data_IF_988398222593
#
_entry.id   IF_988398222593
#
_cell.length_a   1.000
_cell.length_b   1.000
_cell.length_c   1.000
_cell.angle_alpha   90.00
_cell.angle_beta   90.00
_cell.angle_gamma   90.00
#
_symmetry.space_group_name_H-M   'P 1'
#
loop_
_entity.id
_entity.type
_entity.pdbx_description
1 polymer ?
#
# COMPACT_ATOMS: atom_id res chain seq x y z
N UNK A 1 -0.87 -6.54 -29.21
CA UNK A 1 -1.50 -7.11 -28.24
C UNK A 1 -1.23 -6.93 -27.13
N UNK A 2 -0.37 -7.19 -26.98
CA UNK A 2 0.58 -6.93 -25.42
C UNK A 2 0.62 -5.60 -24.77
N UNK A 3 0.78 -4.45 -25.48
CA UNK A 3 0.70 -3.06 -25.17
C UNK A 3 -0.58 -2.83 -24.66
N UNK A 4 -1.57 -3.18 -25.02
CA UNK A 4 -3.10 -3.31 -24.35
C UNK A 4 -3.39 -3.74 -23.41
N UNK A 5 -2.38 -5.06 -23.50
CA UNK A 5 -2.60 -6.07 -22.36
C UNK A 5 -2.23 -5.21 -21.25
N UNK A 6 -0.55 -4.85 -21.09
CA UNK A 6 0.24 -3.93 -19.95
C UNK A 6 -0.62 -2.93 -19.68
N UNK A 7 -1.13 -2.08 -20.85
CA UNK A 7 -1.86 -0.90 -20.11
C UNK A 7 -2.90 -1.12 -19.39
N UNK A 8 -4.02 -1.90 -19.41
CA UNK A 8 -4.76 -2.91 -19.08
C UNK A 8 -4.35 -3.37 -17.75
N UNK A 9 -3.59 -4.10 -17.57
CA UNK A 9 -2.95 -4.36 -16.55
C UNK A 9 -2.50 -3.40 -15.32
N UNK A 10 -1.69 -2.47 -15.96
CA UNK A 10 -1.18 -1.44 -15.16
C UNK A 10 -2.53 -0.46 -14.21
N UNK A 11 -3.50 -0.19 -15.19
CA UNK A 11 -4.86 0.47 -15.10
C UNK A 11 -5.45 -0.20 -13.55
N UNK A 12 -5.89 -1.52 -13.87
CA UNK A 12 -6.20 -2.35 -13.37
C UNK A 12 -5.77 -2.53 -11.75
N UNK A 13 -4.29 -2.64 -11.95
CA UNK A 13 -3.39 -2.55 -10.90
C UNK A 13 -3.66 -1.90 -9.53
N UNK A 14 -3.21 -0.55 -10.15
CA UNK A 14 -3.16 0.43 -9.71
C UNK A 14 -4.88 1.49 -9.75
N UNK A 15 -6.04 1.37 -9.83
CA UNK A 15 -7.52 1.36 -9.57
C UNK A 15 -7.95 0.16 -8.53
N UNK A 16 -7.92 -0.87 -8.64
CA UNK A 16 -8.61 -2.11 -7.72
C UNK A 16 -7.92 -2.10 -6.77
N UNK A 17 -6.66 -1.99 -6.90
CA UNK A 17 -5.31 -2.24 -5.87
C UNK A 17 -5.93 -1.08 -4.25
N UNK A 18 -6.35 -0.27 -4.88
CA UNK A 18 -7.05 0.48 -3.59
C UNK A 18 -7.97 0.10 -2.76
N UNK A 19 -9.51 -0.20 -3.82
CA UNK A 19 -10.41 -1.30 -2.81
C UNK A 19 -9.93 -2.25 -1.98
N UNK A 20 -8.70 -3.09 -2.37
CA UNK A 20 -8.21 -4.69 -2.13
C UNK A 20 -7.71 -4.30 -0.92
N UNK A 21 -6.48 -2.87 -0.95
CA UNK A 21 -5.97 -2.88 0.27
C UNK A 21 -6.55 -2.44 1.53
N UNK A 22 -8.08 -1.55 1.37
CA UNK A 22 -8.90 -0.94 1.89
C UNK A 22 -9.58 -2.21 2.31
N UNK A 23 -9.83 -3.19 2.31
CA UNK A 23 -10.75 -4.49 2.07
C UNK A 23 -10.03 -5.17 3.01
N UNK A 24 -8.60 -5.61 2.81
CA UNK A 24 -7.35 -6.32 3.66
C UNK A 24 -7.62 -5.85 5.11
N UNK A 25 -7.63 -4.26 5.00
CA UNK A 25 -7.27 -3.46 6.70
C UNK A 25 -9.00 -3.41 7.32
N UNK A 26 -9.82 -3.48 6.18
CA UNK A 26 -10.98 -3.58 7.07
C UNK A 26 -10.99 -4.85 8.08
N UNK A 27 -11.06 -6.60 7.20
CA UNK A 27 -10.68 -7.27 7.91
C UNK A 27 -9.41 -7.74 9.13
N UNK A 28 -8.43 -6.84 8.93
CA UNK A 28 -7.36 -6.43 10.00
C UNK A 28 -7.98 -6.20 11.39
N UNK A 29 -9.05 -4.98 10.88
CA UNK A 29 -9.31 -4.64 12.13
C UNK A 29 -10.14 -5.01 12.97
N UNK A 30 -10.64 -6.18 12.98
CA UNK A 30 -11.48 -7.13 13.33
C UNK A 30 -10.71 -8.19 14.73
N UNK A 31 -9.24 -7.81 14.67
CA UNK A 31 -9.10 -8.34 15.51
C UNK A 31 -8.83 -7.00 16.81
N UNK A 32 -10.01 -7.75 18.19
CA UNK A 32 -9.81 -6.42 19.00
C UNK A 32 -8.94 -5.81 19.38
N UNK A 33 -8.71 -4.58 19.72
CA UNK A 33 -7.38 -4.24 20.93
C UNK A 33 -8.23 -4.25 22.46
N UNK A 34 -7.85 -5.40 23.13
CA UNK A 34 -8.23 -5.60 24.22
C UNK A 34 -8.04 -3.32 25.05
N UNK A 35 -9.24 -3.03 24.85
CA UNK A 35 -9.23 -1.78 25.70
C UNK A 35 -9.14 -1.56 26.89
N UNK A 36 -7.95 -1.07 27.24
CA UNK A 36 -7.70 -0.73 28.90
C UNK A 36 -8.25 0.65 29.04
N UNK A 37 -9.18 0.27 29.71
CA UNK A 37 -9.73 1.31 30.26
C UNK A 37 -8.97 2.61 31.35
N UNK A 38 -8.52 3.15 30.44
CA UNK A 38 -7.60 4.14 31.31
C UNK A 38 -8.25 5.64 31.42
N UNK A 39 -9.34 5.70 32.19
CA UNK A 39 -9.93 7.18 32.11
C UNK A 39 -8.85 8.27 32.48
N UNK A 40 -8.84 9.04 31.24
CA UNK A 40 -8.30 10.70 31.62
C UNK A 40 -9.00 12.02 30.64
N UNK A 41 -9.78 12.86 31.54
CA UNK A 41 -10.07 13.75 30.90
C UNK A 41 -8.99 14.61 30.42
N UNK A 42 -8.66 14.13 29.19
CA UNK A 42 -7.48 15.37 28.55
C UNK A 42 -7.88 16.36 27.86
N UNK A 43 -7.91 17.69 28.34
CA UNK A 43 -8.29 18.65 27.54
C UNK A 43 -7.29 18.59 26.26
N UNK A 44 -7.78 18.59 24.84
CA UNK A 44 -7.10 18.47 24.06
C UNK A 44 -7.05 20.32 23.47
N UNK A 45 -5.81 20.51 22.99
CA UNK A 45 -5.85 21.73 22.54
C UNK A 45 -6.47 22.28 21.90
N UNK A 46 -6.00 23.61 20.86
CA UNK A 46 -7.10 23.68 19.65
C UNK A 46 -6.40 23.07 18.61
N UNK A 47 -7.11 22.37 17.54
CA UNK A 47 -5.81 21.88 16.27
C UNK A 47 -6.03 22.40 15.60
N UNK A 48 -4.23 23.02 15.21
CA UNK A 48 -3.64 23.24 14.41
C UNK A 48 -4.32 22.99 12.74
N UNK A 49 -4.66 24.58 12.41
CA UNK A 49 -5.35 24.26 10.98
C UNK A 49 -4.40 23.18 9.96
N UNK A 50 -5.70 22.34 9.33
CA UNK A 50 -5.20 21.31 8.80
C UNK A 50 -4.16 21.54 7.52
N UNK A 51 -3.00 21.08 7.91
CA UNK A 51 -2.28 21.07 7.09
C UNK A 51 -2.10 19.78 5.61
N UNK A 52 -2.50 20.86 4.42
CA UNK A 52 -2.53 20.17 3.25
C UNK A 52 -1.90 19.02 3.29
N UNK A 53 -1.80 17.87 3.56
CA UNK A 53 -1.22 16.95 3.65
C UNK A 53 -1.72 16.77 2.53
N UNK A 54 -0.60 16.62 1.27
CA UNK A 54 -0.72 15.32 -0.48
C UNK A 54 -1.22 14.15 0.45
N UNK A 55 -2.47 13.56 -0.69
CA UNK A 55 -2.76 12.25 -0.11
C UNK A 55 -1.43 11.06 -0.65
N UNK A 56 -0.72 11.25 0.12
CA UNK A 56 1.20 11.08 -0.36
C UNK A 56 0.42 8.96 -0.46
N UNK A 57 0.23 9.03 0.51
CA UNK A 57 -0.37 7.27 0.59
C UNK A 57 -0.67 6.99 -0.20
N UNK A 58 -1.92 7.52 -1.18
CA UNK A 58 -2.45 6.94 -2.57
C UNK A 58 -1.64 7.30 -3.56
N UNK A 59 -0.90 8.16 -3.52
CA UNK A 59 0.28 8.88 -5.05
C UNK A 59 1.44 7.68 -4.55
N UNK A 60 1.90 7.53 -3.72
CA UNK A 60 3.11 6.21 -3.68
C UNK A 60 2.16 4.79 -3.86
N UNK A 61 1.18 4.40 -3.82
CA UNK A 61 0.61 3.36 -3.87
C UNK A 61 -0.05 2.97 -5.35
N UNK A 62 0.08 4.22 -5.66
CA UNK A 62 -0.41 4.09 -7.45
C UNK A 62 1.13 3.92 -8.03
N UNK A 63 2.16 4.64 -8.10
CA UNK A 63 3.63 4.92 -8.52
C UNK A 63 3.83 2.91 -8.29
N UNK A 64 4.09 2.58 -6.84
CA UNK A 64 4.62 1.32 -6.58
C UNK A 64 3.44 -0.41 -7.20
N UNK A 65 2.70 0.23 -7.41
CA UNK A 65 1.96 -0.49 -8.31
C UNK A 65 1.98 -0.81 -9.58
N UNK A 66 2.09 0.39 -10.29
CA UNK A 66 2.75 0.32 -11.91
C UNK A 66 4.29 -0.17 -11.88
N UNK A 67 5.19 0.38 -10.94
CA UNK A 67 6.79 -0.09 -10.93
C UNK A 67 6.72 -1.82 -10.76
N UNK A 68 5.71 -2.54 -9.45
CA UNK A 68 5.41 -4.25 -9.23
C UNK A 68 4.77 -4.52 -10.74
N UNK A 69 3.51 -4.65 -11.07
CA UNK A 69 2.90 -5.13 -12.12
C UNK A 69 4.22 -4.55 -13.29
N UNK A 70 4.82 -3.60 -13.67
CA UNK A 70 5.78 -3.44 -14.57
C UNK A 70 6.90 -4.49 -14.75
N UNK A 71 7.19 -4.81 -13.41
CA UNK A 71 8.53 -5.11 -13.41
C UNK A 71 8.26 -6.90 -13.63
N UNK A 72 7.10 -7.39 -13.32
CA UNK A 72 6.33 -8.91 -13.00
C UNK A 72 6.53 -8.57 -14.75
N UNK A 73 6.02 -8.42 -15.44
CA UNK A 73 5.51 -7.99 -16.79
C UNK A 73 6.98 -8.43 -17.28
N UNK A 74 8.09 -7.18 -17.45
CA UNK A 74 9.71 -7.89 -17.18
C UNK A 74 10.09 -8.41 -17.29
N UNK A 75 9.98 -9.61 -16.38
CA UNK A 75 10.37 -9.99 -16.18
C UNK A 75 11.50 -10.27 -14.70
N UNK A 76 11.35 -8.63 -14.38
CA UNK A 76 12.66 -8.33 -13.50
C UNK A 76 12.29 -8.30 -12.05
N UNK A 77 11.26 -9.20 -11.55
CA UNK A 77 10.57 -9.49 -10.36
C UNK A 77 11.25 -9.23 -9.18
N UNK A 78 13.12 -9.33 -9.24
CA UNK A 78 13.84 -9.00 -7.97
C UNK A 78 13.84 -7.71 -7.72
N UNK A 79 13.56 -6.91 -8.63
CA UNK A 79 13.38 -5.23 -8.80
C UNK A 79 12.45 -5.06 -7.82
N UNK A 80 11.58 -5.66 -7.56
CA UNK A 80 10.55 -5.21 -6.50
C UNK A 80 11.00 -5.08 -5.04
N UNK A 81 12.35 -5.89 -4.67
CA UNK A 81 12.78 -5.70 -3.37
C UNK A 81 13.23 -4.11 -3.01
N UNK A 82 13.45 -3.47 -4.08
CA UNK A 82 14.16 -1.94 -4.27
C UNK A 82 12.61 -1.71 -4.46
N UNK A 83 12.00 -1.25 -4.79
CA UNK A 83 11.00 -0.52 -4.57
C UNK A 83 10.35 -0.39 -3.00
N UNK A 84 10.26 -2.11 -2.34
CA UNK A 84 10.19 -2.15 -1.13
C UNK A 84 11.16 -1.33 -0.04
N UNK A 85 12.31 -1.09 -0.50
CA UNK A 85 13.45 -0.78 0.11
C UNK A 85 12.98 0.67 0.17
N UNK A 86 12.89 1.56 -0.84
CA UNK A 86 12.66 2.89 -1.01
C UNK A 86 11.21 3.10 -0.48
N UNK A 87 10.43 2.50 -0.42
CA UNK A 87 9.04 2.76 0.49
C UNK A 87 9.21 3.07 1.84
N UNK A 88 9.54 1.89 2.24
CA UNK A 88 10.15 1.85 3.99
C UNK A 88 11.08 2.54 4.23
N UNK A 89 12.03 3.15 3.87
CA UNK A 89 13.20 3.51 4.28
C UNK A 89 12.74 5.68 3.98
N UNK A 90 11.61 5.74 3.49
CA UNK A 90 11.27 7.16 3.21
C UNK A 90 10.20 7.26 4.84
N UNK A 91 9.59 6.38 4.95
CA UNK A 91 9.01 6.50 6.31
C UNK A 91 9.06 5.84 7.87
N UNK A 92 10.19 5.22 7.77
CA UNK A 92 11.36 4.64 8.91
C UNK A 92 11.14 5.34 10.04
N UNK A 93 11.36 6.96 10.35
CA UNK A 93 11.01 7.90 11.88
C UNK A 93 9.84 7.42 12.14
N UNK A 94 8.50 8.08 11.12
CA UNK A 94 7.61 7.69 11.27
C UNK A 94 6.78 6.56 11.63
N UNK A 95 7.33 5.28 11.40
CA UNK A 95 6.61 3.78 11.93
C UNK A 95 7.87 3.74 13.20
N UNK A 96 8.38 4.45 13.97
CA UNK A 96 9.11 3.74 14.77
C UNK A 96 8.24 4.42 16.26
N UNK A 97 7.60 5.58 15.49
CA UNK A 97 6.57 6.31 16.55
C UNK A 97 5.41 5.82 17.26
N UNK A 98 4.94 4.64 16.29
CA UNK A 98 3.50 4.00 16.56
C UNK A 98 3.53 2.97 15.99
N UNK A 99 3.68 1.58 16.77
CA UNK A 99 3.20 0.55 16.39
C UNK A 99 2.19 0.11 15.41
N UNK A 100 1.01 0.64 16.18
CA UNK A 100 -0.20 0.67 15.03
C UNK A 100 -0.08 1.27 13.65
N UNK A 101 0.43 2.15 13.50
CA UNK A 101 0.50 2.83 12.27
C UNK A 101 1.26 2.22 11.76
N UNK A 102 2.70 1.21 12.08
CA UNK A 102 4.18 0.24 11.98
C UNK A 102 3.09 -0.78 11.35
N UNK A 103 2.44 -1.40 12.07
CA UNK A 103 1.50 -2.46 11.42
C UNK A 103 0.89 -2.38 10.21
N UNK A 104 -0.49 -1.55 10.22
CA UNK A 104 -1.23 -1.22 8.89
C UNK A 104 -0.09 -0.20 7.82
N UNK A 105 0.84 -0.60 8.16
CA UNK A 105 1.56 -0.10 7.14
C UNK A 105 2.30 -0.95 6.10
N UNK A 106 2.70 -2.33 7.31
CA UNK A 106 2.81 -3.46 6.59
C UNK A 106 2.14 -4.14 6.15
N UNK A 107 0.72 -4.31 6.94
CA UNK A 107 -0.31 -5.11 6.24
C UNK A 107 -0.57 -4.65 4.73
N UNK A 108 -0.95 -3.50 4.65
CA UNK A 108 -1.02 -2.61 3.75
C UNK A 108 -0.15 -2.19 2.59
N UNK A 109 0.94 -2.35 2.74
CA UNK A 109 1.61 -2.51 1.79
C UNK A 109 1.99 -3.99 0.72
N UNK A 110 1.90 -5.33 2.06
CA UNK A 110 2.04 -6.55 1.34
C UNK A 110 0.68 -6.83 0.57
N UNK A 111 -0.73 -6.30 0.88
CA UNK A 111 -1.54 -6.68 0.41
C UNK A 111 -1.89 -5.76 -0.63
N UNK A 112 -0.90 -4.76 -1.32
CA UNK A 112 -0.87 -3.83 -2.42
C UNK A 112 0.10 -4.51 -3.29
N UNK A 113 1.17 -5.29 -2.77
CA UNK A 113 2.49 -5.96 -3.26
C UNK A 113 1.76 -7.40 -4.16
N UNK A 114 1.03 -7.96 -3.07
CA UNK A 114 0.13 -9.34 -3.51
C UNK A 114 -0.72 -8.84 -4.80
N UNK A 115 -1.68 -8.23 -4.88
CA UNK A 115 -2.25 -7.49 -5.58
C UNK A 115 -1.36 -7.15 -6.68
N UNK A 116 -0.50 -6.01 -6.68
CA UNK A 116 -0.03 -5.86 -7.95
C UNK A 116 0.98 -7.07 -8.88
N UNK A 117 1.30 -7.86 -8.13
CA UNK A 117 2.26 -8.92 -8.43
C UNK A 117 1.51 -10.45 -9.22
N UNK A 118 -0.02 -10.32 -8.31
CA UNK A 118 -1.17 -11.26 -9.03
C UNK A 118 -1.54 -10.60 -10.38
N UNK A 119 -2.09 -9.69 -10.82
CA UNK A 119 -2.06 -8.83 -11.87
C UNK A 119 -1.02 -8.58 -12.75
N UNK A 120 0.11 -8.11 -12.53
CA UNK A 120 1.42 -8.43 -13.57
C UNK A 120 1.43 -10.09 -13.51
N UNK A 121 1.49 -10.98 -12.68
CA UNK A 121 1.57 -12.36 -12.97
C UNK A 121 0.33 -13.10 -14.12
N UNK A 122 -0.84 -12.76 -14.20
CA UNK A 122 -2.08 -12.86 -14.88
C UNK A 122 -1.81 -12.02 -16.41
N UNK A 123 -1.52 -11.09 -16.28
CA UNK A 123 -1.14 -10.29 -17.55
C UNK A 123 0.23 -11.42 -18.13
N UNK A 124 1.28 -11.65 -17.82
CA UNK A 124 2.17 -12.25 -18.35
C UNK A 124 1.54 -13.57 -19.12
N UNK A 125 0.94 -14.63 -18.11
CA UNK A 125 0.62 -15.35 -19.11
C UNK A 125 -0.50 -15.35 -20.00
N UNK A 126 -0.98 -14.48 -20.34
CA UNK A 126 -2.15 -13.69 -21.39
C UNK A 126 -0.84 -13.46 -22.74
N UNK A 127 0.20 -12.51 -22.51
CA UNK A 127 1.26 -11.72 -23.30
C UNK A 127 1.96 -13.25 -24.17
N UNK A 128 2.61 -14.51 -23.48
CA UNK A 128 3.12 -15.68 -23.62
C UNK A 128 2.21 -16.62 -24.20
#
# INVERSE_FOLDING_TARGET
MDILITIIALLVSSVFGWAVVEGVLAIARVVPEETKDDGDLVISPPVPAKKHVLRGGAVIGVLERMATTGLVIVGQAGLIAVVVAIKSLGRWAELQDDPAVSERFIIGSLASYLWAGLVGFIALQIIV
#
